data_IF_599633110349
#
_entry.id   IF_599633110349
#
_cell.length_a   1.000
_cell.length_b   1.000
_cell.length_c   1.000
_cell.angle_alpha   90.00
_cell.angle_beta   90.00
_cell.angle_gamma   90.00
#
_symmetry.space_group_name_H-M   'P 1'
#
loop_
_entity.id
_entity.type
_entity.pdbx_description
1 polymer ?
#
# COMPACT_ATOMS: atom_id res chain seq x y z
N UNK A 1 16.80 11.93 -3.42
CA UNK A 1 17.43 10.49 -3.91
C UNK A 1 16.81 9.63 -4.65
N UNK A 2 17.78 9.01 -5.82
CA UNK A 2 17.22 7.05 -5.92
C UNK A 2 18.24 5.67 -5.25
N UNK A 3 17.39 5.11 -4.70
CA UNK A 3 17.88 3.68 -4.23
C UNK A 3 17.47 2.62 -4.57
N UNK A 4 18.37 2.14 -4.28
CA UNK A 4 18.06 0.27 -5.00
C UNK A 4 18.26 -0.90 -3.66
N UNK A 5 17.06 -1.60 -3.36
CA UNK A 5 17.31 -2.74 -2.76
C UNK A 5 17.56 -4.01 -3.49
N UNK A 6 17.63 -5.31 -2.98
CA UNK A 6 17.28 -6.28 -3.25
C UNK A 6 16.24 -7.15 -2.58
N UNK A 7 15.05 -8.28 -3.34
CA UNK A 7 14.54 -8.75 -2.69
C UNK A 7 15.30 -9.94 -3.48
N UNK A 8 15.19 -11.10 -2.89
CA UNK A 8 16.08 -12.33 -3.69
C UNK A 8 17.19 -11.74 -4.87
N UNK A 9 16.56 -12.38 -5.67
CA UNK A 9 18.05 -11.76 -7.14
C UNK A 9 16.98 -10.62 -7.65
N UNK A 10 15.41 -10.36 -7.21
CA UNK A 10 15.29 -9.02 -7.68
C UNK A 10 15.22 -7.71 -7.36
N UNK A 11 15.59 -6.48 -8.21
CA UNK A 11 16.34 -5.20 -7.39
C UNK A 11 14.61 -4.42 -7.76
N UNK A 12 14.57 -3.97 -6.36
CA UNK A 12 13.62 -2.72 -6.07
C UNK A 12 14.13 -1.74 -6.25
N UNK A 13 13.39 -0.76 -7.36
CA UNK A 13 14.19 0.53 -7.40
C UNK A 13 13.03 1.95 -6.86
N UNK A 14 13.01 2.86 -6.17
CA UNK A 14 12.67 4.05 -5.87
C UNK A 14 13.64 5.26 -5.09
N UNK A 15 12.69 6.22 -4.78
CA UNK A 15 13.10 7.14 -4.13
C UNK A 15 13.52 7.60 -2.98
N UNK A 16 14.16 8.39 -2.11
CA UNK A 16 14.40 8.76 -0.86
C UNK A 16 13.87 10.56 -1.01
N UNK A 17 12.67 10.92 0.09
CA UNK A 17 12.64 12.33 0.04
C UNK A 17 13.26 13.05 1.36
N UNK A 18 13.07 14.00 1.65
CA UNK A 18 13.96 14.61 3.05
C UNK A 18 15.32 14.44 3.26
N UNK A 19 15.60 15.06 4.41
CA UNK A 19 16.95 15.56 4.68
C UNK A 19 17.05 14.22 5.17
N UNK A 20 18.99 13.73 4.85
CA UNK A 20 19.54 12.47 5.49
C UNK A 20 20.32 12.89 7.05
N UNK A 21 19.96 13.56 7.63
CA UNK A 21 20.76 14.26 8.57
C UNK A 21 20.32 13.55 9.58
N UNK A 22 21.03 13.01 10.80
CA UNK A 22 20.49 12.43 12.07
C UNK A 22 19.38 11.53 12.05
N UNK A 23 19.01 11.13 13.20
CA UNK A 23 18.15 10.25 13.69
C UNK A 23 16.57 11.10 13.01
N UNK A 24 15.63 9.94 12.51
CA UNK A 24 14.75 10.21 11.68
C UNK A 24 13.53 8.99 11.60
N UNK A 25 12.20 9.68 11.59
CA UNK A 25 10.97 8.62 11.80
C UNK A 25 11.05 8.89 9.92
N UNK A 26 11.09 7.30 9.47
CA UNK A 26 10.90 6.88 8.18
C UNK A 26 9.17 6.93 7.79
N UNK A 27 9.19 7.07 6.71
CA UNK A 27 7.33 6.71 6.46
C UNK A 27 7.32 6.30 4.74
N UNK A 28 7.07 4.51 4.87
CA UNK A 28 7.39 4.11 3.00
C UNK A 28 5.99 4.24 2.43
N UNK A 29 6.16 4.36 1.42
CA UNK A 29 4.58 4.47 0.74
C UNK A 29 4.35 3.34 -0.43
N UNK A 30 3.27 2.84 -0.50
CA UNK A 30 3.24 1.80 -1.06
C UNK A 30 2.15 2.49 -2.56
N UNK A 31 2.31 2.04 -3.93
CA UNK A 31 1.51 2.52 -4.60
C UNK A 31 0.21 1.24 -4.84
N UNK A 32 -0.79 1.48 -6.06
CA UNK A 32 -1.41 0.54 -6.45
C UNK A 32 -1.47 -0.46 -7.27
N UNK A 33 -2.71 -0.92 -7.53
CA UNK A 33 -2.40 -1.60 -8.44
C UNK A 33 -1.94 -1.21 -9.93
N UNK A 34 -0.96 -2.13 -10.90
CA UNK A 34 -0.78 -1.73 -11.66
C UNK A 34 -0.18 -0.30 -11.86
N UNK A 35 0.15 0.79 -10.71
CA UNK A 35 0.95 2.15 -10.86
C UNK A 35 1.92 1.76 -10.70
N UNK A 36 2.73 2.47 -10.13
CA UNK A 36 4.25 2.72 -9.77
C UNK A 36 4.38 3.95 -8.44
N UNK A 37 5.48 4.28 -8.21
CA UNK A 37 5.78 5.04 -7.12
C UNK A 37 5.47 6.90 -7.09
N UNK A 38 5.45 7.34 -8.64
CA UNK A 38 4.85 8.39 -8.81
C UNK A 38 3.39 9.15 -8.33
N UNK A 39 2.61 7.75 -8.99
CA UNK A 39 1.14 7.83 -7.65
C UNK A 39 1.48 8.62 -6.09
N UNK A 40 2.32 8.54 -5.37
CA UNK A 40 2.59 8.62 -4.10
C UNK A 40 3.71 9.67 -4.26
N UNK A 41 3.95 10.59 -4.94
CA UNK A 41 5.17 11.60 -5.32
C UNK A 41 4.66 12.95 -3.97
N UNK A 42 3.55 12.88 -4.26
CA UNK A 42 2.62 14.05 -3.54
C UNK A 42 2.88 14.29 -2.33
N UNK A 43 2.21 13.19 -1.63
CA UNK A 43 2.18 12.62 -0.26
C UNK A 43 3.60 12.18 0.13
N UNK A 44 4.78 12.08 -0.55
CA UNK A 44 5.92 11.93 -0.08
C UNK A 44 6.74 13.37 0.07
N UNK A 45 6.40 14.25 -0.68
CA UNK A 45 6.96 15.40 -0.39
C UNK A 45 6.28 16.48 0.64
N UNK A 46 5.02 16.01 0.65
CA UNK A 46 4.57 16.58 2.25
C UNK A 46 5.24 16.14 2.99
N UNK A 47 5.36 14.96 3.32
CA UNK A 47 6.09 14.08 4.57
C UNK A 47 7.25 14.40 4.77
N UNK A 48 8.37 14.61 3.80
CA UNK A 48 9.80 15.16 3.87
C UNK A 48 9.51 16.58 3.86
N UNK A 49 8.44 17.32 3.34
CA UNK A 49 8.41 18.99 4.42
C UNK A 49 7.97 19.18 5.63
N UNK A 50 7.40 17.86 6.53
CA UNK A 50 6.90 17.99 7.75
C UNK A 50 8.03 17.44 8.51
N UNK A 51 9.42 16.94 7.61
CA UNK A 51 10.67 16.18 8.21
C UNK A 51 10.38 15.09 8.20
N UNK A 52 10.14 13.92 7.86
CA UNK A 52 10.10 12.60 7.64
C UNK A 52 11.13 12.05 6.64
N UNK A 53 11.71 11.02 6.93
CA UNK A 53 11.89 10.37 5.48
C UNK A 53 11.24 9.58 4.16
N UNK A 54 10.74 9.99 3.70
CA UNK A 54 9.61 9.77 2.74
C UNK A 54 10.54 8.87 1.76
N UNK A 55 10.14 7.33 1.49
CA UNK A 55 10.45 6.75 0.59
C UNK A 55 9.45 5.79 -0.11
N UNK A 56 9.57 6.25 -1.21
CA UNK A 56 8.73 5.57 -2.68
C UNK A 56 9.53 4.67 -3.36
N UNK A 57 8.70 4.02 -3.75
CA UNK A 57 9.15 2.03 -4.69
C UNK A 57 8.38 1.82 -5.69
N UNK A 58 8.74 1.21 -6.49
CA UNK A 58 8.00 0.50 -7.61
C UNK A 58 7.86 -1.38 -6.59
N UNK A 59 6.89 -1.41 -6.59
CA UNK A 59 6.86 -3.11 -6.21
C UNK A 59 7.23 -3.92 -7.67
N UNK A 60 8.12 -5.27 -7.40
CA UNK A 60 8.31 -5.86 -8.63
C UNK A 60 7.46 -6.75 -9.15
N UNK A 61 7.21 -6.33 -10.73
CA UNK A 61 6.83 -6.48 -11.90
C UNK A 61 5.32 -6.04 -11.80
N UNK A 62 4.91 -4.93 -9.91
CA UNK A 62 3.71 -4.32 -9.89
C UNK A 62 3.21 -3.01 -11.20
N UNK A 63 3.73 -2.85 -11.70
CA UNK A 63 3.42 -1.58 -12.90
C UNK A 63 3.30 -1.91 -14.34
N UNK A 64 2.46 -0.94 -15.16
CA UNK A 64 2.73 -1.21 -16.29
C UNK A 64 3.77 -0.53 -16.45
N UNK A 65 4.27 0.61 -16.05
CA UNK A 65 5.58 1.39 -16.28
C UNK A 65 6.30 0.95 -15.05
N UNK A 66 6.72 0.09 -14.70
CA UNK A 66 7.53 -0.26 -13.52
C UNK A 66 9.39 0.39 -13.66
N UNK A 67 10.18 0.61 -12.67
CA UNK A 67 11.30 0.40 -12.79
C UNK A 67 12.39 -0.41 -12.23
N UNK A 68 11.17 -1.23 -11.37
CA UNK A 68 12.36 -2.46 -10.42
C UNK A 68 12.03 -3.94 -11.16
N UNK A 69 12.61 -4.54 -10.65
CA UNK A 69 12.77 -6.02 -11.87
C UNK A 69 11.50 -7.03 -11.54
N UNK A 70 11.23 -7.85 -12.03
CA UNK A 70 10.21 -8.62 -12.06
C UNK A 70 9.31 -8.71 -13.05
N UNK A 71 8.19 -9.60 -13.56
CA UNK A 71 7.30 -9.60 -14.52
C UNK A 71 5.98 -9.68 -13.78
N UNK A 72 4.81 -8.82 -14.71
CA UNK A 72 3.75 -8.62 -14.19
C UNK A 72 2.96 -10.02 -14.03
N UNK A 73 3.62 -11.09 -14.47
CA UNK A 73 3.02 -12.60 -14.09
C UNK A 73 3.06 -13.40 -12.70
N UNK A 74 4.45 -12.63 -12.57
CA UNK A 74 4.70 -12.91 -10.65
C UNK A 74 4.45 -12.19 -9.81
N UNK A 75 3.66 -11.52 -10.14
CA UNK A 75 3.35 -10.27 -9.37
C UNK A 75 1.89 -10.73 -8.45
N UNK A 76 1.70 -10.94 -7.13
CA UNK A 76 1.18 -11.52 -5.86
C UNK A 76 0.80 -10.20 -4.54
N UNK A 77 -0.33 -10.24 -3.90
CA UNK A 77 -0.42 -9.57 -3.20
C UNK A 77 1.02 -10.03 -2.12
N UNK A 78 1.03 -10.84 -1.82
CA UNK A 78 2.18 -11.64 -1.31
C UNK A 78 3.40 -11.12 -1.50
N UNK A 79 3.76 -11.18 -2.62
CA UNK A 79 4.97 -11.04 -3.48
C UNK A 79 5.57 -9.09 -3.21
N UNK A 80 4.21 -8.64 -3.33
CA UNK A 80 4.40 -7.38 -3.27
C UNK A 80 4.54 -6.99 -1.42
N UNK A 81 3.87 -8.13 -0.31
CA UNK A 81 4.47 -7.90 0.95
C UNK A 81 6.21 -8.18 1.29
N UNK A 82 6.53 -9.18 0.34
CA UNK A 82 7.82 -9.56 0.89
C UNK A 82 8.53 -8.13 -0.06
N UNK A 83 8.28 -7.72 -1.09
CA UNK A 83 9.08 -6.36 -1.91
C UNK A 83 8.89 -5.08 -0.51
N UNK A 84 8.14 -4.89 0.55
CA UNK A 84 7.98 -4.39 1.34
C UNK A 84 8.87 -4.29 2.60
N UNK A 85 8.73 -5.51 3.04
CA UNK A 85 9.54 -6.15 3.96
C UNK A 85 10.82 -5.91 3.51
N UNK A 86 11.73 -6.07 2.18
CA UNK A 86 12.87 -5.78 1.82
C UNK A 86 13.62 -4.35 2.20
N UNK A 87 11.60 -3.61 1.31
CA UNK A 87 12.37 -2.21 1.88
C UNK A 87 12.40 -1.34 3.13
N UNK A 88 11.72 -2.01 4.22
CA UNK A 88 11.73 -1.48 5.44
C UNK A 88 13.02 -1.93 5.86
N UNK A 89 13.60 -3.55 5.22
CA UNK A 89 14.96 -4.01 6.25
C UNK A 89 15.94 -2.92 5.65
N UNK A 90 16.05 -2.13 4.66
CA UNK A 90 17.01 -1.75 3.63
C UNK A 90 17.15 -0.30 4.38
N UNK A 91 15.92 0.29 4.53
CA UNK A 91 15.68 1.32 5.49
C UNK A 91 16.28 1.75 6.48
N UNK A 92 16.19 0.85 7.53
CA UNK A 92 16.85 0.19 8.61
C UNK A 92 17.83 0.34 8.45
N UNK A 93 18.64 0.11 7.67
CA UNK A 93 20.00 -0.67 7.55
C UNK A 93 20.57 0.66 6.86
N UNK A 94 19.95 1.04 6.63
CA UNK A 94 20.72 2.96 5.23
C UNK A 94 20.85 4.03 5.80
N UNK A 95 19.87 3.96 6.77
CA UNK A 95 19.34 5.16 7.52
C UNK A 95 19.41 4.85 8.93
N UNK A 96 19.69 6.01 10.13
CA UNK A 96 19.06 6.27 11.32
C UNK A 96 18.13 6.46 11.83
N UNK A 97 16.82 5.28 11.48
CA UNK A 97 15.37 5.82 11.61
C UNK A 97 15.16 5.33 12.88
N UNK A 98 14.15 5.77 14.37
CA UNK A 98 13.58 5.37 15.03
C UNK A 98 12.62 5.02 14.58
N UNK A 99 11.30 5.37 13.99
CA UNK A 99 10.57 5.04 13.83
C UNK A 99 10.12 4.88 12.07
N UNK A 100 9.55 3.71 11.93
CA UNK A 100 8.83 3.16 10.50
C UNK A 100 7.21 3.57 10.46
N UNK A 101 6.96 3.97 9.67
CA UNK A 101 5.46 4.18 9.17
C UNK A 101 5.27 3.89 8.17
N UNK A 102 4.00 3.24 7.50
CA UNK A 102 3.54 2.67 6.34
C UNK A 102 2.62 3.14 5.77
N UNK A 103 2.69 3.79 4.70
CA UNK A 103 1.57 4.60 3.95
C UNK A 103 1.22 3.67 2.61
N UNK A 104 -0.06 3.44 2.49
CA UNK A 104 -0.55 2.28 1.12
C UNK A 104 -1.93 2.69 0.77
N UNK A 105 -1.88 3.02 -0.73
CA UNK A 105 -2.86 3.62 -1.38
C UNK A 105 -3.54 2.22 -2.30
N UNK A 106 -4.84 2.07 -2.23
CA UNK A 106 -5.51 0.86 -3.18
C UNK A 106 -4.55 -0.40 -2.58
N UNK A 107 -4.27 -1.43 -3.73
CA UNK A 107 -3.97 -2.47 -3.60
C UNK A 107 -2.32 -2.51 -1.99
N UNK A 108 -1.90 -1.39 -2.52
CA UNK A 108 -0.28 -1.19 -1.71
C UNK A 108 -1.25 -0.87 -0.28
N UNK A 109 -2.34 0.05 -0.20
CA UNK A 109 -2.96 -0.03 1.47
C UNK A 109 -3.08 -1.71 1.64
N UNK A 110 -4.07 -2.35 1.54
CA UNK A 110 -3.76 -3.57 1.55
C UNK A 110 -2.88 -4.72 2.07
N UNK A 111 -1.53 -4.40 1.12
CA UNK A 111 -0.35 -5.06 1.16
C UNK A 111 0.34 -4.02 2.81
N UNK A 112 0.18 -3.02 2.89
CA UNK A 112 0.79 -2.86 3.87
C UNK A 112 -0.32 -2.74 5.44
N UNK A 113 -1.80 -3.05 5.13
CA UNK A 113 -1.82 -3.62 6.38
C UNK A 113 -1.85 -4.83 6.64
N UNK A 114 -1.91 -5.46 5.47
CA UNK A 114 -0.86 -7.46 5.89
C UNK A 114 0.12 -7.10 6.21
N UNK A 115 1.60 -6.42 6.22
CA UNK A 115 2.77 -5.98 6.49
C UNK A 115 2.73 -5.69 8.14
N UNK A 116 2.39 -4.63 8.37
CA UNK A 116 2.01 -3.87 9.53
C UNK A 116 1.29 -4.94 10.92
N UNK A 117 0.25 -5.58 10.14
CA UNK A 117 0.21 -6.94 11.31
C UNK A 117 1.14 -7.78 11.53
N UNK A 118 1.60 -8.14 10.22
CA UNK A 118 2.88 -9.55 10.72
C UNK A 118 3.60 -8.95 11.33
N UNK A 119 4.61 -7.66 11.35
CA UNK A 119 5.73 -6.92 12.08
C UNK A 119 5.11 -6.61 13.51
N UNK A 120 3.82 -6.49 13.68
CA UNK A 120 3.50 -5.76 14.42
C UNK A 120 3.31 -4.38 15.36
N UNK A 121 3.03 -3.69 16.24
CA UNK A 121 3.39 -2.33 16.07
C UNK A 121 4.74 -1.52 16.94
N UNK A 122 5.42 -2.80 17.64
CA UNK A 122 7.06 -2.84 18.00
C UNK A 122 7.83 -2.56 16.97
N UNK A 123 7.25 -2.79 15.30
CA UNK A 123 8.71 -3.01 14.06
C UNK A 123 7.71 -1.69 13.26
N UNK A 124 6.55 -1.25 13.37
CA UNK A 124 5.74 -0.41 12.46
C UNK A 124 5.04 0.66 13.64
N UNK A 125 5.46 1.65 13.91
CA UNK A 125 4.61 2.97 14.60
C UNK A 125 3.25 3.63 14.12
N UNK A 126 3.03 2.99 13.02
CA UNK A 126 1.87 3.84 12.28
C UNK A 126 1.65 3.31 11.18
N UNK A 127 0.60 3.19 11.14
CA UNK A 127 -0.15 2.84 9.52
C UNK A 127 -1.12 3.69 8.87
N UNK A 128 -0.98 3.95 7.52
CA UNK A 128 -1.76 5.30 6.81
C UNK A 128 -2.62 4.57 5.85
N UNK A 129 -3.65 4.13 5.32
CA UNK A 129 -4.75 3.67 4.62
C UNK A 129 -5.12 4.47 3.70
N UNK A 130 -4.44 4.43 2.09
CA UNK A 130 -5.90 5.35 1.65
C UNK A 130 -6.43 4.55 0.21
N UNK A 131 -7.77 4.86 0.80
CA UNK A 131 -9.00 3.67 -0.02
C UNK A 131 -8.42 2.30 -0.45
N UNK A 132 -8.02 1.38 1.00
CA UNK A 132 -7.63 0.23 0.57
C UNK A 132 -8.11 -0.83 -0.15
N UNK A 133 -7.60 -1.32 -0.98
CA UNK A 133 -8.53 -2.70 -1.18
C UNK A 133 -8.58 -3.91 -1.18
N UNK A 134 -9.19 -3.94 0.42
CA UNK A 134 -9.70 -5.02 1.12
C UNK A 134 -10.78 -6.12 0.57
N UNK A 135 -11.27 -5.70 -0.53
CA UNK A 135 -12.25 -6.01 -1.92
C UNK A 135 -11.42 -7.52 -2.35
N UNK A 136 -9.87 -7.26 -2.55
CA UNK A 136 -9.31 -8.15 -2.94
C UNK A 136 -9.73 -9.37 -3.35
N UNK A 137 -9.97 -10.40 -1.89
CA UNK A 137 -10.31 -11.74 -2.08
C UNK A 137 -11.54 -11.60 -2.07
N UNK A 138 -12.17 -11.07 -1.74
CA UNK A 138 -13.70 -11.09 -2.02
C UNK A 138 -13.93 -11.23 -3.99
N UNK A 139 -13.19 -10.50 -4.64
CA UNK A 139 -13.43 -10.18 -6.00
C UNK A 139 -12.64 -11.46 -6.33
N UNK A 140 -11.34 -12.14 -6.14
CA UNK A 140 -11.00 -13.44 -5.82
C UNK A 140 -12.05 -14.60 -6.30
N UNK A 141 -12.77 -14.44 -5.03
CA UNK A 141 -13.88 -15.39 -4.95
C UNK A 141 -14.99 -15.45 -5.59
N UNK A 142 -15.20 -14.33 -6.20
CA UNK A 142 -16.24 -14.01 -7.02
C UNK A 142 -15.82 -14.49 -8.75
N UNK A 143 -14.69 -14.76 -8.48
CA UNK A 143 -14.68 -15.20 -10.20
C UNK A 143 -13.78 -13.68 -10.99
N UNK A 144 -13.60 -12.70 -10.44
CA UNK A 144 -13.54 -10.98 -11.05
C UNK A 144 -12.54 -10.80 -10.26
N UNK A 145 -11.44 -10.15 -11.54
CA UNK A 145 -10.09 -9.51 -11.58
C UNK A 145 -10.16 -8.49 -12.31
N UNK A 146 -10.54 -7.17 -11.40
CA UNK A 146 -10.85 -5.79 -12.50
C UNK A 146 -11.86 -6.14 -13.19
N UNK A 147 -11.79 -6.05 -14.61
CA UNK A 147 -12.92 -6.29 -15.68
C UNK A 147 -12.85 -7.62 -16.17
N UNK A 148 -12.11 -8.31 -15.64
CA UNK A 148 -11.86 -9.37 -16.38
C UNK A 148 -12.28 -10.85 -15.32
N UNK A 149 -13.35 -11.54 -16.05
CA UNK A 149 -13.91 -12.65 -15.05
C UNK A 149 -13.02 -14.21 -15.25
N UNK A 150 -13.26 -14.89 -14.54
CA UNK A 150 -12.73 -16.46 -14.29
C UNK A 150 -13.67 -17.04 -13.64
N UNK A 151 -13.62 -18.65 -13.84
CA UNK A 151 -13.67 -19.53 -13.03
C UNK A 151 -13.33 -19.68 -11.32
N UNK A 152 -13.68 -19.03 -9.97
CA UNK A 152 -13.03 -19.12 -9.07
C UNK A 152 -12.34 -20.44 -9.09
N UNK A 153 -13.42 -21.43 -8.88
CA UNK A 153 -13.30 -23.18 -9.42
C UNK A 153 -11.62 -23.79 -9.88
N UNK A 154 -11.69 -23.14 -11.08
CA UNK A 154 -10.59 -23.21 -11.72
C UNK A 154 -9.82 -21.94 -12.26
N UNK A 155 -9.22 -21.74 -11.75
CA UNK A 155 -8.31 -20.03 -11.65
C UNK A 155 -7.22 -20.55 -12.99
N UNK A 156 -7.55 -19.94 -13.95
CA UNK A 156 -6.80 -20.08 -15.43
C UNK A 156 -5.10 -19.44 -14.82
N UNK A 157 -3.69 -20.04 -15.64
CA UNK A 157 -2.98 -19.57 -15.32
C UNK A 157 -2.65 -18.18 -15.48
N UNK A 158 -3.25 -17.97 -16.40
CA UNK A 158 -2.94 -16.28 -17.08
C UNK A 158 -4.41 -15.34 -16.93
N UNK A 159 -4.50 -14.61 -15.81
CA UNK A 159 -5.88 -13.71 -15.74
C UNK A 159 -5.82 -12.51 -16.84
N UNK A 160 -6.46 -11.95 -17.36
CA UNK A 160 -6.52 -10.87 -18.14
C UNK A 160 -5.89 -10.97 -19.78
N UNK A 161 -5.56 -9.42 -20.00
CA UNK A 161 -5.03 -9.47 -21.04
C UNK A 161 -4.09 -8.35 -21.52
N UNK A 162 -3.32 -7.87 -22.49
CA UNK A 162 -2.59 -6.85 -22.12
C UNK A 162 -3.40 -5.25 -21.59
N UNK A 163 -3.13 -4.57 -21.64
CA UNK A 163 -1.54 -4.33 -20.06
C UNK A 163 -1.57 -5.25 -18.98
N UNK A 164 -2.88 -5.49 -18.84
CA UNK A 164 -3.09 -5.90 -17.18
C UNK A 164 -3.05 -7.68 -16.87
N UNK A 165 -2.22 -8.30 -18.18
CA UNK A 165 -1.86 -9.77 -17.32
C UNK A 165 -1.34 -10.10 -16.82
N UNK A 166 -1.83 -10.84 -15.94
CA UNK A 166 -1.50 -11.28 -14.40
C UNK A 166 -1.35 -13.06 -14.77
N UNK A 167 -0.43 -13.96 -13.69
CA UNK A 167 -0.15 -14.88 -13.39
C UNK A 167 -1.75 -15.30 -12.59
N UNK A 168 -2.22 -16.47 -12.78
CA UNK A 168 -3.21 -16.68 -11.79
C UNK A 168 -3.00 -16.89 -9.92
N UNK A 169 -1.68 -17.05 -9.78
CA UNK A 169 -1.32 -17.10 -8.35
C UNK A 169 -2.06 -15.40 -7.63
N UNK A 170 -1.97 -14.48 -8.65
CA UNK A 170 -2.71 -13.57 -8.01
C UNK A 170 -3.97 -13.51 -7.29
N UNK A 171 -4.67 -14.27 -8.13
CA UNK A 171 -5.78 -14.54 -7.57
C UNK A 171 -5.81 -15.64 -6.53
N UNK A 172 -5.24 -16.97 -6.56
CA UNK A 172 -4.99 -18.61 -5.71
C UNK A 172 -4.39 -17.92 -4.49
N UNK A 173 -3.58 -16.49 -4.32
CA UNK A 173 -2.84 -16.18 -3.29
C UNK A 173 -3.82 -15.71 -1.93
N UNK A 174 -4.90 -14.85 -2.48
CA UNK A 174 -5.53 -14.54 -2.01
C UNK A 174 -7.31 -14.99 -1.28
N UNK A 175 -7.40 -15.85 -2.24
CA UNK A 175 -9.26 -16.49 -2.61
C UNK A 175 -9.86 -17.28 -1.06
N UNK A 176 -8.63 -17.80 -0.25
CA UNK A 176 -8.94 -18.36 1.10
C UNK A 176 -9.07 -17.49 1.80
N UNK A 177 -8.34 -16.39 1.81
CA UNK A 177 -8.25 -15.50 2.68
C UNK A 177 -9.30 -14.40 3.15
N UNK A 178 -9.23 -14.24 4.59
CA UNK A 178 -10.26 -13.54 5.15
C UNK A 178 -8.87 -11.90 6.01
N UNK A 179 -10.06 -11.09 4.77
CA UNK A 179 -9.15 -10.02 5.01
C UNK A 179 -8.59 -8.99 6.48
N UNK A 180 -10.07 -9.61 6.88
CA UNK A 180 -10.10 -8.87 8.12
C UNK A 180 -9.26 -9.83 9.40
N UNK A 181 -9.35 -10.84 9.30
CA UNK A 181 -8.72 -11.67 10.26
C UNK A 181 -7.01 -11.49 10.14
N UNK A 182 -6.42 -11.57 8.56
CA UNK A 182 -5.01 -12.17 8.28
C UNK A 182 -4.48 -10.42 8.89
N UNK A 183 -5.49 -9.09 8.97
CA UNK A 183 -4.76 -7.42 9.29
C UNK A 183 -5.04 -7.00 10.87
N UNK A 184 -5.96 -8.35 11.11
CA UNK A 184 -6.49 -8.22 12.89
C UNK A 184 -5.39 -8.15 13.50
N UNK A 185 -5.21 -7.72 15.16
CA UNK A 185 -3.91 -7.79 15.95
C UNK A 185 -2.75 -6.65 15.78
N UNK A 186 -2.73 -6.00 14.91
CA UNK A 186 -2.07 -4.30 14.60
C UNK A 186 -2.59 -3.31 16.06
N UNK A 187 -1.86 -2.83 16.88
CA UNK A 187 -2.08 -2.20 18.02
C UNK A 187 -1.97 -0.90 18.04
N UNK A 188 -0.88 -0.62 16.66
CA UNK A 188 -0.54 0.63 16.33
C UNK A 188 -1.65 1.46 15.86
N UNK A 189 -1.00 2.74 15.75
CA UNK A 189 -2.03 4.33 15.31
C UNK A 189 -2.61 3.69 13.96
N UNK A 190 -4.16 4.13 13.66
CA UNK A 190 -4.09 3.79 12.28
C UNK A 190 -4.62 5.35 11.86
N UNK A 191 -4.60 5.76 10.42
CA UNK A 191 -4.89 6.47 9.56
C UNK A 191 -5.61 5.96 8.39
N UNK A 192 -6.97 5.78 8.20
CA UNK A 192 -7.60 5.25 6.92
C UNK A 192 -8.87 6.60 6.66
N UNK A 193 -7.98 6.74 5.39
CA UNK A 193 -9.09 7.42 4.52
C UNK A 193 -9.71 7.06 3.29
N UNK A 194 -11.28 7.19 2.92
CA UNK A 194 -11.69 7.04 1.77
C UNK A 194 -12.84 7.83 1.35
N UNK A 195 -12.98 7.71 -0.37
CA UNK A 195 -13.86 8.49 -1.06
C UNK A 195 -15.17 8.08 -0.83
N UNK A 196 -16.30 8.66 -0.47
CA UNK A 196 -17.76 8.08 -0.39
C UNK A 196 -18.34 7.85 -1.75
N UNK A 197 -17.49 8.53 -2.76
CA UNK A 197 -18.33 7.88 -4.24
C UNK A 197 -17.28 7.08 -4.90
N UNK A 198 -16.42 6.02 -4.44
CA UNK A 198 -15.33 5.36 -5.09
C UNK A 198 -15.95 3.98 -6.14
N UNK A 199 -15.90 4.03 -7.23
CA UNK A 199 -16.51 2.95 -7.98
C UNK A 199 -15.28 1.74 -8.07
N UNK A 200 -14.60 1.95 -7.60
CA UNK A 200 -13.55 0.67 -7.63
C UNK A 200 -13.51 -0.18 -5.98
N UNK A 201 -13.40 0.66 -5.21
CA UNK A 201 -13.57 0.27 -3.91
C UNK A 201 -14.68 0.46 -2.98
N UNK A 202 -15.65 -0.28 -2.74
CA UNK A 202 -16.86 -0.02 -2.38
C UNK A 202 -16.34 0.73 -0.58
N UNK A 203 -16.77 1.71 -0.25
CA UNK A 203 -16.40 2.56 1.20
C UNK A 203 -16.61 1.83 2.33
N UNK A 204 -17.53 0.40 2.17
CA UNK A 204 -18.56 -0.31 3.04
C UNK A 204 -16.89 -1.20 3.45
N UNK A 205 -15.59 -1.42 2.42
CA UNK A 205 -14.96 -2.21 3.71
C UNK A 205 -14.11 -1.46 4.25
N UNK A 206 -13.79 0.11 4.26
CA UNK A 206 -13.56 0.53 5.02
C UNK A 206 -14.07 0.82 6.35
N UNK A 207 -15.11 1.27 5.99
CA UNK A 207 -16.28 0.96 7.56
C UNK A 207 -16.36 0.13 8.24
N UNK A 208 -15.54 -1.44 7.67
CA UNK A 208 -15.58 -2.23 8.56
C UNK A 208 -14.04 -2.81 8.93
N UNK A 209 -13.47 -2.58 8.05
CA UNK A 209 -11.68 -2.01 8.32
C UNK A 209 -11.79 -1.48 9.93
N UNK A 210 -12.19 -0.17 10.06
CA UNK A 210 -11.98 1.12 10.76
C UNK A 210 -12.03 0.32 12.44
N UNK A 211 -12.53 -0.90 12.46
CA UNK A 211 -13.96 -1.76 13.60
C UNK A 211 -12.55 -2.49 14.18
N UNK A 212 -11.73 -2.91 13.29
CA UNK A 212 -10.69 -4.46 13.79
C UNK A 212 -9.69 -3.40 14.41
N UNK A 213 -9.21 -2.06 14.20
CA UNK A 213 -8.12 -1.83 14.61
C UNK A 213 -8.84 -0.47 15.65
N UNK A 214 -8.07 -0.89 17.06
CA UNK A 214 -8.20 0.21 18.25
C UNK A 214 -8.30 1.14 18.35
N UNK A 215 -7.07 1.86 17.51
CA UNK A 215 -6.29 3.44 17.51
C UNK A 215 -6.86 3.73 16.23
N UNK A 216 -7.76 3.74 15.83
CA UNK A 216 -8.33 4.28 13.93
C UNK A 216 -8.80 5.47 14.17
N UNK A 217 -7.85 6.16 13.37
CA UNK A 217 -9.22 7.58 12.91
C UNK A 217 -9.05 7.59 11.34
N UNK A 218 -10.47 7.66 11.41
CA UNK A 218 -10.99 7.13 10.44
C UNK A 218 -11.77 8.60 9.37
N UNK A 219 -11.39 8.75 8.29
CA UNK A 219 -11.87 9.73 6.92
C UNK A 219 -12.99 9.53 6.48
N UNK A 220 -13.89 10.07 6.14
CA UNK A 220 -14.40 10.13 4.58
C UNK A 220 -14.45 10.86 4.00
N UNK A 221 -14.34 11.08 2.78
CA UNK A 221 -14.26 12.35 1.76
C UNK A 221 -15.29 12.12 1.16
N UNK A 222 -16.29 13.18 1.31
CA UNK A 222 -17.37 12.92 0.15
C UNK A 222 -17.33 13.48 -1.13
N UNK A 223 -17.74 12.42 -1.93
CA UNK A 223 -17.58 13.03 -3.63
C UNK A 223 -16.32 12.06 -4.11
N UNK A 224 -15.68 12.36 -3.22
CA UNK A 224 -14.28 11.37 -4.04
C UNK A 224 -14.38 10.23 -4.65
N UNK A 225 -13.81 10.03 -5.53
CA UNK A 225 -13.80 8.80 -6.33
C UNK A 225 -12.53 8.01 -5.60
N UNK A 226 -11.96 6.74 -6.23
CA UNK A 226 -10.98 6.04 -6.28
C UNK A 226 -9.93 6.65 -6.81
N UNK A 227 -8.41 7.05 -5.93
CA UNK A 227 -7.24 7.77 -5.83
C UNK A 227 -7.56 9.12 -6.29
N UNK A 228 -7.46 9.85 -5.39
CA UNK A 228 -7.96 11.15 -4.73
C UNK A 228 -6.98 12.05 -5.71
N UNK A 229 -7.95 13.19 -6.50
CA UNK A 229 -7.90 14.30 -7.42
C UNK A 229 -8.36 15.28 -7.11
N UNK A 230 -7.12 16.34 -7.97
CA UNK A 230 -7.91 17.61 -7.32
C UNK A 230 -7.51 18.47 -6.33
N UNK A 231 -9.00 18.75 -5.66
CA UNK A 231 -9.56 19.63 -4.58
C UNK A 231 -9.61 18.58 -3.79
N UNK A 232 -9.98 16.66 -3.78
CA UNK A 232 -9.95 15.56 -2.71
C UNK A 232 -8.40 15.35 -2.45
N UNK A 233 -7.45 15.70 -3.39
CA UNK A 233 -6.30 15.51 -2.96
C UNK A 233 -5.51 16.20 -1.89
N UNK A 234 -6.31 17.58 -2.31
CA UNK A 234 -5.93 18.21 -1.19
C UNK A 234 -6.40 18.07 0.41
N UNK A 235 -7.67 17.47 0.24
CA UNK A 235 -7.86 17.46 1.54
C UNK A 235 -7.27 16.16 2.27
N UNK A 236 -7.00 15.12 1.43
CA UNK A 236 -6.27 13.87 1.99
C UNK A 236 -4.90 14.29 2.68
N UNK A 237 -4.38 15.58 1.58
CA UNK A 237 -3.21 15.65 2.22
C UNK A 237 -3.03 16.62 3.31
N UNK A 238 -4.30 17.19 3.48
CA UNK A 238 -4.53 17.86 4.60
C UNK A 238 -4.89 17.40 6.13
N UNK A 239 -5.73 16.11 5.67
CA UNK A 239 -6.25 15.03 6.95
C UNK A 239 -5.02 14.46 7.08
N UNK A 240 -4.04 13.98 6.38
CA UNK A 240 -2.85 13.42 6.64
C UNK A 240 -1.75 14.41 7.44
N UNK A 241 -1.63 15.49 6.98
CA UNK A 241 -0.81 16.32 7.85
C UNK A 241 -0.88 16.38 9.18
N UNK A 242 -2.34 16.26 9.51
CA UNK A 242 -3.25 16.94 10.72
C UNK A 242 -2.87 15.61 11.66
N UNK A 243 -3.14 14.35 10.77
CA UNK A 243 -2.52 12.74 11.65
C UNK A 243 -1.11 13.15 11.72
N UNK A 244 -0.28 13.39 11.35
CA UNK A 244 1.36 13.13 11.04
C UNK A 244 1.94 14.15 11.61
N UNK A 245 1.22 15.19 12.49
CA UNK A 245 1.72 16.20 13.66
C UNK A 245 1.86 15.42 14.62
N UNK A 246 1.08 14.66 15.03
CA UNK A 246 1.24 14.26 16.53
C UNK A 246 2.54 13.15 16.66
N UNK A 247 3.10 12.82 15.48
CA UNK A 247 4.31 12.34 15.33
C UNK A 247 5.42 12.77 15.15
N UNK A 248 5.69 13.83 15.14
CA UNK A 248 7.15 14.81 14.61
C UNK A 248 7.85 14.71 14.88
#
# INVERSE_FOLDING_TARGET
MKFTCKRDELTIRGHVWGKQDGRQKAVILSHGFLANERTCFTYAKLLAEMGFLAVTYDFCGGGIICRSDGRKQDMTVLTEKADLIAVIEHVREQYDVSDVFLLGCSQGGFVSALTAAELGAENISGLILFYPAICIPDDARAGKMMFYKFDPNNIPDLLGRFPMKLGGDYARCVISMDPYEEMQGYEGPVFLIHGTADPIVNITYSQKLKNIYPRCTYVEVEGAGHGFKRQYDRQACEALKQFMTDYK
#
